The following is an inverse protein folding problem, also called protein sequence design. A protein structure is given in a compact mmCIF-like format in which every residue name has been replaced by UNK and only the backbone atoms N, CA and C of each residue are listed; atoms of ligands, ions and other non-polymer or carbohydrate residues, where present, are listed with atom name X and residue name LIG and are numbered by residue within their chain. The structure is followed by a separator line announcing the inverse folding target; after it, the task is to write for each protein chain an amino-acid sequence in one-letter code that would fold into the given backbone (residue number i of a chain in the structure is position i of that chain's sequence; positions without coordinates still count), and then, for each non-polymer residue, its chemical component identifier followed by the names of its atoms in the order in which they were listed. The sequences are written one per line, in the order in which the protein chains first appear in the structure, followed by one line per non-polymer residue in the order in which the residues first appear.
data_IF_586458085282
#
_entry.id   IF_586458085282
#
_cell.length_a   1.000
_cell.length_b   1.000
_cell.length_c   1.000
_cell.angle_alpha   90.00
_cell.angle_beta   90.00
_cell.angle_gamma   90.00
#
_symmetry.space_group_name_H-M   'P 1'
#
loop_
_entity.id
_entity.type
_entity.pdbx_description
1 polymer ?
#
# COMPACT_ATOMS: atom_id res chain seq x y z
N UNK A 1 -1.16 16.97 -23.55
CA UNK A 1 0.13 16.91 -22.83
C UNK A 1 -0.54 15.95 -21.52
N UNK A 2 -1.98 16.49 -21.01
CA UNK A 2 -2.08 15.74 -19.92
C UNK A 2 -2.89 14.86 -20.37
N UNK A 3 -3.63 14.39 -21.16
CA UNK A 3 -4.18 13.37 -21.91
C UNK A 3 -3.35 11.93 -21.86
N UNK A 4 -2.14 12.15 -21.74
CA UNK A 4 -0.84 11.38 -21.63
C UNK A 4 -0.94 10.12 -20.50
N UNK A 5 -1.55 11.03 -19.36
CA UNK A 5 -1.11 10.47 -17.96
C UNK A 5 -3.10 10.12 -17.25
N UNK A 6 -1.99 9.17 -16.32
CA UNK A 6 -3.40 8.52 -15.73
C UNK A 6 -3.36 8.79 -14.34
N UNK A 7 -3.76 8.70 -13.31
CA UNK A 7 -4.21 8.66 -11.84
C UNK A 7 -2.98 8.20 -11.26
N UNK A 8 -2.56 6.93 -11.83
CA UNK A 8 -1.61 5.76 -11.53
C UNK A 8 0.02 6.45 -11.32
N UNK A 9 0.14 7.41 -12.11
CA UNK A 9 1.11 8.19 -12.59
C UNK A 9 1.23 9.66 -11.58
N UNK A 10 0.36 9.97 -10.65
CA UNK A 10 0.17 10.79 -9.59
C UNK A 10 1.53 10.87 -8.66
N UNK A 11 2.17 11.49 -8.59
CA UNK A 11 3.60 11.44 -7.17
C UNK A 11 2.72 12.66 -6.28
N UNK A 12 3.08 12.09 -4.94
CA UNK A 12 3.08 13.34 -3.70
C UNK A 12 4.26 13.72 -3.42
N UNK A 13 5.25 14.87 -3.13
CA UNK A 13 6.26 14.77 -2.43
C UNK A 13 5.97 14.52 -1.02
N UNK A 14 7.07 14.05 -0.35
CA UNK A 14 7.60 13.76 0.84
C UNK A 14 8.54 14.73 1.13
N UNK A 15 8.03 15.34 2.68
CA UNK A 15 8.50 16.44 2.89
C UNK A 15 10.52 16.02 3.43
N UNK A 16 11.06 17.27 2.22
CA UNK A 16 12.64 16.91 2.85
C UNK A 16 13.00 18.28 2.37
N UNK A 17 14.57 18.21 2.66
CA UNK A 17 15.03 20.12 1.96
C UNK A 17 15.51 19.83 0.34
N UNK A 18 15.43 18.21 -0.58
CA UNK A 18 15.53 18.33 -1.50
C UNK A 18 14.43 18.12 -2.87
N UNK A 19 13.38 18.62 -2.62
CA UNK A 19 12.11 18.61 -3.09
C UNK A 19 11.29 19.70 -3.88
N UNK A 20 10.63 19.48 -4.94
CA UNK A 20 9.67 20.30 -5.49
C UNK A 20 8.25 20.12 -5.43
N UNK A 21 7.71 21.01 -4.26
CA UNK A 21 6.16 20.49 -4.03
C UNK A 21 5.42 21.70 -5.10
N UNK A 22 4.17 20.64 -5.83
CA UNK A 22 3.50 21.66 -6.74
C UNK A 22 2.70 22.47 -6.26
N UNK A 23 2.36 23.59 -7.09
CA UNK A 23 1.75 24.80 -7.12
C UNK A 23 0.27 24.93 -6.57
N UNK A 24 -0.33 24.13 -6.90
CA UNK A 24 -1.82 23.55 -6.66
C UNK A 24 -1.76 23.20 -4.91
N UNK A 25 -1.05 22.29 -4.13
CA UNK A 25 -0.84 21.45 -3.17
C UNK A 25 0.24 22.58 -2.17
N UNK A 26 0.63 23.29 -2.92
CA UNK A 26 2.09 24.00 -1.63
C UNK A 26 1.46 24.60 -0.09
N UNK A 27 0.18 25.38 -0.62
CA UNK A 27 -0.62 25.75 0.81
C UNK A 27 -0.62 24.76 1.64
N UNK A 28 -1.46 23.65 1.46
CA UNK A 28 -1.51 22.25 1.84
C UNK A 28 -0.99 22.29 2.70
N UNK A 29 0.43 21.42 2.01
CA UNK A 29 1.35 21.38 3.18
C UNK A 29 2.20 22.36 3.77
N UNK A 30 2.34 23.26 3.44
CA UNK A 30 2.81 24.47 4.94
C UNK A 30 1.48 24.87 6.14
N UNK A 31 0.57 24.31 5.72
CA UNK A 31 -0.51 24.44 6.97
C UNK A 31 -0.73 23.24 7.70
N UNK A 32 -0.38 22.37 6.82
CA UNK A 32 0.31 21.09 8.02
C UNK A 32 1.20 21.06 8.77
N UNK A 33 2.07 21.35 8.14
CA UNK A 33 3.95 21.03 8.72
C UNK A 33 3.89 21.99 9.68
N UNK A 34 3.22 23.24 9.86
CA UNK A 34 3.02 24.34 10.84
C UNK A 34 2.30 23.81 11.93
N UNK A 35 1.10 23.31 11.62
CA UNK A 35 0.74 22.39 13.09
C UNK A 35 1.86 21.80 13.78
N UNK A 36 2.79 21.40 13.21
CA UNK A 36 3.59 20.59 13.72
C UNK A 36 4.98 21.58 14.31
N UNK A 37 5.04 22.62 13.89
CA UNK A 37 6.25 23.78 14.08
C UNK A 37 7.21 23.75 12.91
N UNK A 38 7.30 22.82 11.51
CA UNK A 38 7.86 22.65 10.74
C UNK A 38 7.57 23.43 9.60
N UNK A 39 8.54 23.95 8.76
CA UNK A 39 8.79 24.80 7.93
C UNK A 39 9.02 24.14 6.72
N UNK A 40 8.05 24.48 5.44
CA UNK A 40 8.17 23.88 3.97
C UNK A 40 9.09 24.14 3.53
N UNK A 41 10.73 25.09 3.74
CA UNK A 41 12.07 24.87 3.43
C UNK A 41 12.61 24.27 4.44
N UNK A 42 12.55 23.30 4.85
CA UNK A 42 13.28 22.58 5.71
C UNK A 42 15.04 22.61 5.47
N UNK A 43 15.30 23.04 6.15
CA UNK A 43 17.30 23.04 5.90
C UNK A 43 17.70 22.04 6.97
N UNK A 44 19.17 21.15 5.74
CA UNK A 44 19.74 20.18 6.40
C UNK A 44 20.17 20.39 7.88
N UNK A 45 19.80 19.40 9.12
CA UNK A 45 19.30 19.17 9.90
C UNK A 45 20.59 19.19 10.71
N UNK A 46 21.18 19.71 11.85
CA UNK A 46 22.85 19.80 12.46
C UNK A 46 23.04 18.05 12.84
N UNK A 47 22.00 17.18 12.77
CA UNK A 47 22.25 15.54 12.90
C UNK A 47 22.42 15.06 11.73
N UNK A 48 22.91 14.48 10.71
CA UNK A 48 23.00 14.20 9.29
C UNK A 48 21.66 13.11 9.60
N UNK A 49 21.64 12.08 10.84
CA UNK A 49 20.69 11.50 10.59
C UNK A 49 19.54 12.02 10.21
N UNK A 50 19.02 12.80 10.65
CA UNK A 50 17.69 13.16 11.13
C UNK A 50 17.53 14.30 9.75
N UNK A 51 18.49 14.69 8.74
CA UNK A 51 18.38 15.32 7.38
C UNK A 51 17.77 14.30 6.43
N UNK A 52 16.70 14.87 6.31
CA UNK A 52 15.41 14.30 5.00
C UNK A 52 15.88 14.85 3.96
N UNK A 53 15.51 14.05 3.33
CA UNK A 53 16.38 14.83 1.67
C UNK A 53 14.86 14.72 0.86
N UNK A 54 14.23 14.13 1.76
CA UNK A 54 12.84 13.71 0.69
C UNK A 54 12.45 12.82 -0.55
N UNK A 55 11.34 12.39 -1.31
CA UNK A 55 11.41 11.49 -2.51
C UNK A 55 10.06 11.84 -2.35
N UNK A 56 9.39 11.18 -3.84
CA UNK A 56 8.04 11.34 -4.43
C UNK A 56 7.52 9.93 -4.38
N UNK A 57 6.20 9.84 -3.89
CA UNK A 57 5.46 8.67 -3.73
C UNK A 57 3.94 8.87 -4.77
N UNK A 58 4.12 7.58 -5.06
CA UNK A 58 2.93 7.48 -5.76
C UNK A 58 1.56 7.71 -4.47
N UNK A 59 0.63 8.04 -5.63
CA UNK A 59 -0.70 8.45 -4.63
C UNK A 59 -1.66 6.74 -4.18
N UNK A 60 -2.00 6.65 -5.76
CA UNK A 60 -2.55 5.22 -5.86
C UNK A 60 -1.69 3.83 -6.66
N UNK A 61 -1.75 2.49 -5.88
CA UNK A 61 -0.84 1.61 -6.39
C UNK A 61 -2.09 1.37 -7.70
N UNK A 62 -1.56 0.69 -8.79
CA UNK A 62 -1.98 0.17 -9.75
C UNK A 62 -1.67 -1.24 -9.45
N UNK A 63 -2.52 -1.82 -8.45
CA UNK A 63 -2.54 -3.87 -8.99
C UNK A 63 -2.71 -4.34 -10.05
N UNK A 64 -1.79 -4.95 -10.63
CA UNK A 64 -2.37 -6.11 -11.98
C UNK A 64 -2.03 -7.74 -11.39
N UNK A 65 -2.64 -8.85 -12.30
CA UNK A 65 -2.86 -10.19 -11.93
C UNK A 65 -3.49 -10.00 -10.69
N UNK A 66 -4.57 -9.56 -10.09
CA UNK A 66 -5.60 -10.04 -9.28
C UNK A 66 -5.90 -10.96 -9.38
N UNK A 67 -6.30 -12.22 -8.43
CA UNK A 67 -6.50 -13.11 -8.15
C UNK A 67 -7.19 -13.33 -6.94
N UNK A 68 -8.55 -14.26 -7.14
CA UNK A 68 -8.86 -13.96 -5.76
C UNK A 68 -9.59 -15.72 -5.86
N UNK A 69 -10.09 -16.18 -4.33
CA UNK A 69 -11.08 -17.42 -3.92
C UNK A 69 -11.46 -17.05 -3.26
N UNK A 70 -13.12 -17.93 -3.28
CA UNK A 70 -13.57 -17.66 -2.21
C UNK A 70 -13.93 -19.50 -1.71
N UNK A 71 -13.85 -19.11 -0.36
CA UNK A 71 -13.38 -20.62 0.03
C UNK A 71 -14.48 -20.65 1.05
N UNK A 72 -15.31 -21.95 1.77
CA UNK A 72 -16.23 -21.54 3.03
C UNK A 72 -15.37 -22.62 3.83
N UNK A 73 -15.50 -22.43 4.98
CA UNK A 73 -14.91 -23.23 6.72
C UNK A 73 -15.96 -23.30 7.39
N UNK A 74 -15.31 -24.55 8.07
CA UNK A 74 -16.45 -24.45 9.61
C UNK A 74 -15.45 -24.56 11.03
N UNK A 75 -14.47 -24.59 10.68
CA UNK A 75 -13.38 -24.60 11.73
C UNK A 75 -12.31 -23.09 11.67
N UNK A 76 -12.33 -21.89 12.31
CA UNK A 76 -11.50 -20.78 12.86
C UNK A 76 -9.92 -21.69 12.45
N UNK A 77 -9.23 -22.56 12.78
CA UNK A 77 -8.26 -22.65 12.76
C UNK A 77 -7.81 -23.71 11.70
N UNK A 78 -8.93 -23.73 10.24
CA UNK A 78 -8.43 -24.73 9.17
C UNK A 78 -7.41 -23.74 8.77
N UNK A 79 -6.35 -24.43 7.66
CA UNK A 79 -5.55 -23.48 6.74
C UNK A 79 -6.31 -23.66 5.21
N UNK A 80 -6.47 -22.25 5.30
CA UNK A 80 -7.61 -21.70 3.78
C UNK A 80 -6.46 -21.80 2.94
N UNK A 81 -5.15 -21.36 3.21
CA UNK A 81 -3.88 -21.22 2.14
C UNK A 81 -2.81 -22.12 2.21
N UNK A 82 -2.04 -22.48 1.66
CA UNK A 82 -1.08 -23.39 1.42
C UNK A 82 0.38 -21.95 1.99
N UNK A 83 0.64 -22.79 2.76
CA UNK A 83 2.61 -21.99 3.01
C UNK A 83 2.95 -22.73 2.05
N UNK A 84 4.69 -22.25 1.29
CA UNK A 84 5.64 -22.50 0.73
C UNK A 84 6.21 -24.05 0.79
N UNK A 85 5.90 -23.77 2.23
CA UNK A 85 6.61 -25.13 2.57
C UNK A 85 5.95 -26.54 2.55
N UNK A 86 3.93 -25.95 2.69
CA UNK A 86 3.75 -27.48 1.91
C UNK A 86 2.79 -27.75 0.74
N UNK A 87 3.39 -26.46 -0.04
CA UNK A 87 3.82 -26.39 -1.71
C UNK A 87 4.86 -27.33 -2.26
N UNK A 88 5.82 -27.56 -1.25
CA UNK A 88 6.89 -27.82 -1.47
C UNK A 88 7.08 -29.81 -1.72
N UNK A 89 6.38 -29.96 -0.23
CA UNK A 89 5.77 -30.65 -0.41
C UNK A 89 4.63 -31.86 -1.09
N UNK A 90 3.95 -30.78 -1.67
CA UNK A 90 2.86 -31.73 -2.53
C UNK A 90 1.38 -31.60 -2.04
N UNK A 91 1.80 -31.31 -0.72
CA UNK A 91 0.18 -30.94 -0.33
C UNK A 91 -0.67 -30.80 -0.62
N UNK A 92 -2.27 -31.35 -0.81
CA UNK A 92 -3.02 -30.84 -1.54
C UNK A 92 -3.67 -29.49 -1.29
N UNK A 93 -4.64 -29.06 -2.10
CA UNK A 93 -5.06 -27.06 -1.58
C UNK A 93 -6.48 -27.33 -1.04
N UNK A 94 -6.35 -26.82 -0.22
CA UNK A 94 -7.29 -26.25 0.75
C UNK A 94 -8.79 -26.53 -0.34
N UNK A 95 -9.94 -27.80 0.19
CA UNK A 95 -11.09 -27.91 -0.83
C UNK A 95 -12.41 -26.89 -0.25
N UNK A 96 -13.12 -26.48 -1.16
CA UNK A 96 -14.30 -25.66 -0.76
C UNK A 96 -15.18 -26.74 0.38
N UNK A 97 -15.76 -26.13 1.34
CA UNK A 97 -16.33 -27.16 2.23
C UNK A 97 -17.61 -26.61 1.91
N UNK A 98 -19.22 -27.24 1.51
CA UNK A 98 -20.29 -26.81 1.42
C UNK A 98 -20.53 -25.99 2.93
N UNK A 99 -19.87 -25.09 3.52
CA UNK A 99 -20.66 -24.86 4.75
C UNK A 99 -21.09 -23.11 4.63
N UNK A 100 -22.12 -22.77 5.43
CA UNK A 100 -22.55 -21.67 5.29
C UNK A 100 -22.28 -20.76 6.24
N UNK A 101 -21.30 -20.98 6.74
CA UNK A 101 -21.18 -20.08 8.47
C UNK A 101 -20.03 -18.76 8.04
N UNK A 102 -18.97 -19.34 7.26
CA UNK A 102 -17.63 -18.51 7.24
C UNK A 102 -17.06 -18.04 6.03
N UNK A 103 -16.75 -17.38 5.20
CA UNK A 103 -16.19 -16.90 4.15
C UNK A 103 -14.95 -16.55 4.18
N UNK A 104 -13.73 -17.04 3.45
CA UNK A 104 -12.54 -16.65 3.92
C UNK A 104 -12.05 -15.72 1.92
N UNK A 105 -11.83 -14.61 2.08
CA UNK A 105 -11.63 -13.88 0.54
C UNK A 105 -9.89 -14.11 0.39
N UNK A 106 -9.26 -14.93 -0.26
CA UNK A 106 -8.11 -14.65 -0.87
C UNK A 106 -7.75 -14.17 -1.84
N UNK A 107 -7.27 -12.38 -1.70
CA UNK A 107 -6.52 -11.41 -2.30
C UNK A 107 -5.09 -12.21 -2.63
N UNK A 108 -4.70 -12.60 -4.28
CA UNK A 108 -3.36 -12.62 -4.70
C UNK A 108 -3.37 -11.93 -5.35
N UNK A 109 -2.40 -10.61 -5.23
CA UNK A 109 -1.53 -9.58 -6.05
C UNK A 109 -0.38 -9.46 -6.16
N UNK A 110 0.51 -10.08 -7.54
CA UNK A 110 1.56 -10.03 -7.91
C UNK A 110 2.04 -8.08 -8.65
N UNK A 111 2.20 -7.65 -7.56
CA UNK A 111 2.95 -5.93 -7.91
C UNK A 111 3.53 -5.79 -6.11
N UNK A 112 4.79 -4.68 -6.55
CA UNK A 112 5.38 -4.17 -5.70
C UNK A 112 3.64 -3.29 -4.61
N UNK A 113 2.82 -3.70 -4.08
CA UNK A 113 2.41 -3.53 -3.22
C UNK A 113 3.38 -2.91 -1.74
N UNK A 114 3.78 -1.06 -1.93
CA UNK A 114 4.17 -0.43 -0.48
C UNK A 114 3.49 -1.31 0.65
N UNK A 115 2.27 -1.57 0.50
CA UNK A 115 1.78 -1.75 2.01
C UNK A 115 0.59 -2.53 1.72
N UNK A 116 0.61 -4.49 1.99
CA UNK A 116 -0.91 -4.91 1.81
C UNK A 116 -1.73 -4.82 2.63
N UNK A 117 -1.75 -3.92 3.67
CA UNK A 117 -2.58 -4.22 4.73
C UNK A 117 -3.24 -2.65 4.09
N UNK A 118 -3.11 -1.62 3.55
CA UNK A 118 -3.63 -0.86 3.01
C UNK A 118 -4.84 -1.11 1.83
N UNK A 119 -4.41 -2.01 0.78
CA UNK A 119 -5.73 -2.60 -0.11
C UNK A 119 -7.02 -2.67 0.66
N UNK A 120 -6.91 -3.84 1.87
CA UNK A 120 -8.11 -3.78 2.46
C UNK A 120 -8.50 -3.15 3.34
N UNK A 121 -8.02 -1.95 3.63
CA UNK A 121 -8.91 -0.77 4.43
C UNK A 121 -9.46 -0.27 3.46
N UNK A 122 -9.60 0.07 2.10
CA UNK A 122 -10.59 0.95 1.42
C UNK A 122 -11.59 0.28 1.06
N UNK A 123 -12.04 -1.14 1.77
CA UNK A 123 -13.34 -1.83 1.29
C UNK A 123 -14.07 -2.24 2.58
N UNK A 124 -13.55 -1.51 3.50
CA UNK A 124 -14.63 -1.31 4.61
C UNK A 124 -15.59 -0.23 4.92
#
# INVERSE_FOLDING_TARGET
EIENFTIYDIVLPLPGYDIKYPENMKQYYKEELEKYGLTLDMTRQKVKMYTLCGNYRKILGHVKNVSWKILHYNDPTDNLIRSDFEELRGDPEPADVNGEEYFYFCFNCIGRADFNTLIFSMET
#
